data_IF_336778654385
#
_entry.id   IF_336778654385
#
_cell.length_a   1.000
_cell.length_b   1.000
_cell.length_c   1.000
_cell.angle_alpha   90.00
_cell.angle_beta   90.00
_cell.angle_gamma   90.00
#
_symmetry.space_group_name_H-M   'P 1'
#
loop_
_entity.id
_entity.type
_entity.pdbx_description
1 polymer ?
#
# COMPACT_ATOMS: atom_id res chain seq x y z
N UNK A 1 -28.52 18.82 10.86
CA UNK A 1 -29.42 17.52 10.61
C UNK A 1 -28.44 16.67 10.33
N UNK A 2 -28.54 14.97 10.44
CA UNK A 2 -27.78 13.73 9.99
C UNK A 2 -28.83 12.56 10.85
N UNK A 3 -28.32 11.38 10.23
CA UNK A 3 -28.54 10.30 10.92
C UNK A 3 -28.08 10.02 11.53
N UNK A 4 -28.59 9.74 13.02
CA UNK A 4 -27.74 9.45 14.17
C UNK A 4 -27.69 7.38 13.77
N UNK A 5 -28.16 6.52 13.22
CA UNK A 5 -28.60 5.25 12.89
C UNK A 5 -29.02 4.81 11.32
N UNK A 6 -28.45 3.63 10.84
CA UNK A 6 -29.17 3.22 10.06
C UNK A 6 -30.43 2.72 9.80
N UNK A 7 -31.25 4.08 8.56
CA UNK A 7 -32.38 4.10 8.20
C UNK A 7 -32.69 2.55 8.20
N UNK A 8 -34.65 2.10 9.05
CA UNK A 8 -35.17 1.44 8.67
C UNK A 8 -36.09 1.14 7.51
N UNK A 9 -36.28 -0.06 7.12
CA UNK A 9 -37.16 -0.50 6.00
C UNK A 9 -36.88 0.37 4.56
N UNK A 10 -35.83 -0.05 4.31
CA UNK A 10 -34.93 0.43 2.70
C UNK A 10 -35.52 -0.98 1.76
N UNK A 11 -35.81 -0.52 0.68
CA UNK A 11 -35.84 -1.30 -0.51
C UNK A 11 -35.05 -2.50 -0.83
N UNK A 12 -36.32 -3.61 -0.75
CA UNK A 12 -35.15 -4.65 -0.89
C UNK A 12 -34.64 -5.15 -1.94
N UNK A 13 -34.82 -4.33 -2.69
CA UNK A 13 -34.13 -4.30 -4.05
C UNK A 13 -32.75 -3.47 -4.13
N UNK A 14 -32.37 -2.81 -3.32
CA UNK A 14 -31.76 -1.45 -3.20
C UNK A 14 -30.04 -2.14 -3.32
N UNK A 15 -29.74 -1.44 -4.29
CA UNK A 15 -27.87 -1.90 -5.00
C UNK A 15 -26.93 -1.18 -4.35
N UNK A 16 -27.26 0.03 -4.08
CA UNK A 16 -26.26 1.04 -3.55
C UNK A 16 -26.94 1.94 -2.14
N UNK A 17 -25.92 1.80 -1.07
CA UNK A 17 -26.81 2.19 -0.36
C UNK A 17 -25.29 3.62 0.25
N UNK A 18 -25.77 4.32 0.38
CA UNK A 18 -24.85 5.79 0.66
C UNK A 18 -25.72 6.62 1.71
N UNK A 19 -24.55 6.43 3.12
CA UNK A 19 -24.85 7.50 3.98
C UNK A 19 -23.38 8.02 4.13
N UNK A 20 -23.70 8.42 4.15
CA UNK A 20 -21.88 9.32 3.98
C UNK A 20 -22.18 10.37 4.96
N UNK A 21 -21.29 10.73 5.64
CA UNK A 21 -21.44 12.35 6.10
C UNK A 21 -22.59 12.28 7.54
N UNK A 22 -23.22 11.43 7.70
CA UNK A 22 -24.24 11.26 8.95
C UNK A 22 -23.70 11.25 10.34
N UNK A 23 -24.18 11.17 11.16
CA UNK A 23 -23.96 10.86 12.97
C UNK A 23 -24.34 9.62 13.52
N UNK A 24 -24.30 8.23 12.53
CA UNK A 24 -24.37 7.08 12.66
C UNK A 24 -23.04 6.54 13.61
N UNK A 25 -23.18 6.29 14.72
CA UNK A 25 -21.82 5.73 15.72
C UNK A 25 -21.76 3.93 16.11
N UNK A 26 -23.03 3.24 15.25
CA UNK A 26 -22.67 1.92 15.80
C UNK A 26 -23.72 1.38 14.34
N UNK A 27 -22.92 0.14 14.26
CA UNK A 27 -23.93 -0.70 13.29
C UNK A 27 -24.44 -2.19 14.11
N UNK A 28 -25.95 -2.44 14.26
CA UNK A 28 -26.23 -3.27 14.81
C UNK A 28 -26.67 -4.35 13.94
N UNK A 29 -26.63 -5.73 14.45
CA UNK A 29 -27.51 -7.02 14.17
C UNK A 29 -28.64 -6.47 13.11
N UNK A 30 -28.80 -6.67 12.23
CA UNK A 30 -30.54 -6.26 11.56
C UNK A 30 -30.91 -5.41 10.93
N UNK A 31 -29.39 -4.00 10.71
CA UNK A 31 -29.48 -2.79 10.40
C UNK A 31 -29.66 -3.12 8.65
N UNK A 32 -29.00 -4.04 8.20
CA UNK A 32 -29.06 -4.52 6.75
C UNK A 32 -29.65 -5.89 6.32
N UNK A 33 -31.01 -6.22 7.13
CA UNK A 33 -31.25 -7.78 7.28
C UNK A 33 -32.01 -7.69 5.79
N UNK A 34 -32.68 -6.92 4.94
CA UNK A 34 -33.47 -6.85 3.88
C UNK A 34 -32.30 -7.03 2.64
N UNK A 35 -31.14 -6.32 2.68
CA UNK A 35 -30.29 -5.65 1.56
C UNK A 35 -29.83 -6.77 0.87
N UNK A 36 -30.22 -7.93 0.06
CA UNK A 36 -29.36 -9.30 0.12
C UNK A 36 -28.82 -8.82 -1.45
N UNK A 37 -29.21 -7.82 -2.39
CA UNK A 37 -28.94 -6.99 -3.48
C UNK A 37 -28.07 -6.24 -3.53
N UNK A 38 -27.37 -5.74 -2.21
CA UNK A 38 -26.54 -4.75 -2.11
C UNK A 38 -25.41 -4.68 -2.48
N UNK A 39 -24.57 -3.91 -3.37
CA UNK A 39 -23.26 -4.32 -3.73
C UNK A 39 -22.08 -3.34 -3.69
N UNK A 40 -22.29 -2.20 -3.05
CA UNK A 40 -22.15 -0.92 -2.24
C UNK A 40 -22.87 -0.30 -1.06
N UNK A 41 -21.92 -0.16 0.09
CA UNK A 41 -22.32 0.22 0.91
C UNK A 41 -21.20 1.41 1.42
N UNK A 42 -21.62 2.27 1.39
CA UNK A 42 -20.44 3.82 1.50
C UNK A 42 -21.85 4.54 2.90
N UNK A 43 -20.29 4.16 3.98
CA UNK A 43 -21.00 4.47 5.57
C UNK A 43 -19.40 5.68 5.95
N UNK A 44 -18.90 6.58 4.96
CA UNK A 44 -17.95 7.16 4.90
C UNK A 44 -18.55 8.39 5.67
N UNK A 45 -17.22 8.65 6.93
CA UNK A 45 -17.64 10.18 7.38
C UNK A 45 -18.83 10.08 8.56
N UNK A 46 -18.88 9.18 9.18
CA UNK A 46 -19.83 8.61 10.38
C UNK A 46 -18.87 9.17 11.72
N UNK A 47 -19.52 8.48 12.83
CA UNK A 47 -18.71 8.61 14.13
C UNK A 47 -18.97 6.86 14.26
N UNK A 48 -18.87 5.81 13.52
CA UNK A 48 -19.00 4.40 13.62
C UNK A 48 -17.78 4.00 14.67
N UNK A 49 -18.19 3.67 16.06
CA UNK A 49 -17.12 3.12 16.58
C UNK A 49 -17.26 1.67 17.41
N UNK A 50 -18.22 0.60 16.38
CA UNK A 50 -19.07 -0.79 17.01
C UNK A 50 -19.33 -0.68 15.78
N UNK A 51 -19.43 -1.88 15.47
CA UNK A 51 -20.04 -3.13 14.26
C UNK A 51 -20.33 -4.49 14.96
N UNK A 52 -21.43 -4.77 15.40
CA UNK A 52 -21.91 -6.18 15.54
C UNK A 52 -21.35 -7.32 14.59
N UNK A 53 -20.55 -8.38 14.80
CA UNK A 53 -19.48 -9.31 14.14
C UNK A 53 -21.03 -10.06 12.88
N UNK A 54 -22.60 -10.13 13.58
CA UNK A 54 -23.24 -10.16 12.55
C UNK A 54 -23.99 -8.90 11.43
N UNK A 55 -23.63 -7.74 11.93
CA UNK A 55 -24.24 -7.11 10.80
C UNK A 55 -24.05 -7.08 9.28
N UNK A 56 -23.06 -7.54 9.06
CA UNK A 56 -22.71 -7.85 7.63
C UNK A 56 -23.55 -9.03 7.12
N UNK A 57 -24.31 -10.06 7.68
CA UNK A 57 -24.21 -11.39 7.60
C UNK A 57 -25.06 -11.40 6.51
N UNK A 58 -26.24 -10.56 5.64
CA UNK A 58 -26.81 -10.42 5.17
C UNK A 58 -26.68 -10.73 3.86
N UNK A 59 -25.75 -9.54 4.15
CA UNK A 59 -25.33 -8.57 2.73
C UNK A 59 -24.31 -9.53 1.87
N UNK A 60 -24.86 -10.89 1.00
CA UNK A 60 -24.23 -11.85 0.25
C UNK A 60 -23.74 -11.37 -0.89
N UNK A 61 -24.29 -10.26 -1.49
CA UNK A 61 -23.79 -9.51 -2.66
C UNK A 61 -22.48 -8.46 -2.56
N UNK A 62 -22.07 -8.04 -1.19
CA UNK A 62 -21.74 -6.59 -1.39
C UNK A 62 -20.23 -7.13 -2.00
N UNK A 63 -19.84 -5.94 -2.86
CA UNK A 63 -18.92 -5.92 -3.32
C UNK A 63 -17.62 -4.96 -2.63
N UNK A 64 -18.36 -3.90 -2.30
CA UNK A 64 -17.74 -2.58 -1.65
C UNK A 64 -18.40 -1.76 -0.62
N UNK A 65 -17.26 -1.87 0.32
CA UNK A 65 -17.97 -1.49 2.16
C UNK A 65 -16.45 -0.56 2.38
N UNK A 66 -17.33 1.16 2.42
CA UNK A 66 -16.31 2.07 2.44
C UNK A 66 -17.08 2.58 4.21
N UNK A 67 -15.54 2.23 5.09
CA UNK A 67 -15.94 2.40 6.75
C UNK A 67 -14.72 3.66 6.48
N UNK A 68 -14.49 4.00 5.39
CA UNK A 68 -13.38 5.31 5.85
C UNK A 68 -14.48 6.98 6.72
N UNK A 69 -12.93 7.35 7.49
CA UNK A 69 -13.26 8.89 8.32
C UNK A 69 -14.28 8.04 9.62
N UNK A 70 -14.30 7.14 10.32
CA UNK A 70 -15.02 6.73 11.39
C UNK A 70 -14.39 6.48 12.76
N UNK A 71 -14.46 5.86 13.80
CA UNK A 71 -13.92 5.66 15.40
C UNK A 71 -13.80 4.18 15.42
N UNK A 72 -13.42 3.48 13.92
CA UNK A 72 -12.83 2.04 14.45
C UNK A 72 -11.72 1.73 14.67
N UNK A 73 -11.83 0.98 16.00
CA UNK A 73 -10.36 0.49 16.64
C UNK A 73 -10.11 -0.83 16.25
N UNK A 74 -11.11 -1.52 15.27
CA UNK A 74 -10.92 -2.71 14.78
C UNK A 74 -11.74 -3.34 13.49
N UNK A 75 -11.15 -3.86 12.38
CA UNK A 75 -12.03 -4.59 11.69
C UNK A 75 -13.07 -5.44 11.79
N UNK A 76 -14.16 -4.89 11.14
CA UNK A 76 -15.51 -5.46 11.47
C UNK A 76 -15.02 -7.52 11.33
N UNK A 77 -15.54 -8.08 11.81
CA UNK A 77 -15.87 -10.04 12.24
C UNK A 77 -16.55 -10.67 10.77
N UNK A 78 -16.40 -11.26 10.60
CA UNK A 78 -17.54 -11.88 9.32
C UNK A 78 -17.89 -11.10 8.58
N UNK A 79 -16.90 -10.13 7.65
CA UNK A 79 -17.06 -9.35 6.46
C UNK A 79 -17.31 -10.29 5.19
N UNK A 80 -18.28 -9.45 4.36
CA UNK A 80 -18.94 -10.90 3.71
C UNK A 80 -17.93 -11.30 2.27
N UNK A 81 -17.68 -12.58 2.25
CA UNK A 81 -17.00 -13.32 1.10
C UNK A 81 -17.05 -12.60 -0.17
N UNK A 82 -17.72 -11.91 -0.82
CA UNK A 82 -18.25 -11.34 -1.94
C UNK A 82 -17.25 -9.87 -2.32
N UNK A 83 -16.96 -9.54 -1.25
CA UNK A 83 -16.17 -8.21 -1.08
C UNK A 83 -14.73 -8.14 -2.19
N UNK A 84 -15.18 -7.38 -2.42
CA UNK A 84 -13.66 -6.85 -3.58
C UNK A 84 -12.71 -5.47 -2.83
N UNK A 85 -13.68 -4.85 -2.81
CA UNK A 85 -13.32 -3.41 -1.91
C UNK A 85 -13.04 -3.04 -0.77
N UNK A 86 -12.13 -3.27 0.27
CA UNK A 86 -12.47 -2.52 1.65
C UNK A 86 -11.77 -1.03 1.82
N UNK A 87 -12.38 -0.17 2.35
CA UNK A 87 -11.39 1.18 2.63
C UNK A 87 -11.94 1.77 4.30
N UNK A 88 -11.28 1.51 4.87
CA UNK A 88 -11.13 1.96 6.38
C UNK A 88 -9.96 2.98 7.05
N UNK A 89 -9.58 4.16 5.30
CA UNK A 89 -8.70 4.89 5.53
C UNK A 89 -9.42 6.10 7.08
N UNK A 90 -8.46 6.71 7.26
CA UNK A 90 -8.85 7.69 8.60
C UNK A 90 -9.88 7.07 9.65
N UNK A 91 -9.40 5.80 10.30
CA UNK A 91 -10.04 5.21 11.76
C UNK A 91 -8.70 5.37 13.07
N UNK A 92 -9.18 4.61 13.84
CA UNK A 92 -8.41 4.40 14.91
C UNK A 92 -8.07 2.51 15.11
N UNK A 93 -7.88 2.31 14.24
CA UNK A 93 -7.43 0.83 13.91
C UNK A 93 -6.07 0.56 14.52
N UNK A 94 -5.68 -0.46 15.13
CA UNK A 94 -4.58 -0.55 15.92
C UNK A 94 -4.16 -2.14 15.20
N UNK A 95 -5.09 -2.68 15.26
CA UNK A 95 -4.63 -4.47 15.22
C UNK A 95 -5.70 -4.71 14.03
N UNK A 96 -4.60 -5.83 13.40
CA UNK A 96 -4.82 -6.53 11.77
C UNK A 96 -4.57 -7.89 12.13
N UNK A 97 -5.85 -8.46 12.98
CA UNK A 97 -6.03 -10.35 13.00
C UNK A 97 -6.18 -10.53 11.65
N UNK A 98 -5.10 -11.87 11.60
CA UNK A 98 -5.77 -12.82 10.81
C UNK A 98 -6.95 -13.51 9.90
N UNK A 99 -7.28 -13.28 11.18
CA UNK A 99 -8.89 -14.03 11.32
C UNK A 99 -10.01 -13.65 10.39
N UNK A 100 -9.41 -11.75 10.74
CA UNK A 100 -10.45 -10.92 10.11
C UNK A 100 -10.67 -11.03 8.58
N UNK A 101 -9.19 -11.33 7.84
CA UNK A 101 -9.15 -11.67 6.69
C UNK A 101 -9.38 -12.69 6.00
N UNK A 102 -9.86 -14.11 6.71
CA UNK A 102 -9.77 -15.20 6.37
C UNK A 102 -11.15 -15.23 5.36
N UNK A 103 -10.90 -15.65 4.08
CA UNK A 103 -11.67 -16.38 3.07
C UNK A 103 -12.31 -15.19 2.46
N UNK A 104 -11.83 -13.92 2.49
CA UNK A 104 -11.62 -13.17 1.57
C UNK A 104 -11.32 -12.73 0.39
N UNK A 105 -11.23 -13.93 -0.19
CA UNK A 105 -10.88 -14.61 -1.53
C UNK A 105 -11.08 -13.72 -2.43
N UNK A 106 -11.83 -12.88 -2.90
CA UNK A 106 -12.52 -11.78 -3.82
C UNK A 106 -11.79 -10.33 -3.64
N UNK A 107 -11.28 -10.06 -2.72
CA UNK A 107 -10.41 -8.98 -2.33
C UNK A 107 -9.57 -8.74 -3.30
N UNK A 108 -9.48 -7.39 -3.47
CA UNK A 108 -8.35 -7.06 -4.67
C UNK A 108 -7.69 -5.43 -4.52
N UNK A 109 -8.88 -4.89 -3.55
CA UNK A 109 -8.25 -3.45 -3.18
C UNK A 109 -8.24 -3.41 -1.25
N UNK A 110 -7.41 -3.36 -0.80
CA UNK A 110 -7.50 -2.97 0.71
C UNK A 110 -7.02 -1.65 1.25
N UNK A 111 -7.42 -0.44 1.86
CA UNK A 111 -6.83 1.00 2.33
C UNK A 111 -7.13 0.91 3.80
N UNK A 112 -5.95 0.90 4.28
CA UNK A 112 -6.04 0.87 5.81
C UNK A 112 -5.33 2.38 6.32
N UNK A 113 -5.06 3.41 5.42
CA UNK A 113 -4.09 4.14 5.99
C UNK A 113 -4.56 5.14 6.89
N UNK A 114 -3.76 6.28 7.36
CA UNK A 114 -4.29 7.16 8.20
C UNK A 114 -4.64 6.40 9.79
N UNK A 115 -4.32 5.33 9.96
CA UNK A 115 -5.04 4.83 11.25
C UNK A 115 -3.56 4.57 12.32
N UNK A 116 -3.95 4.32 13.30
CA UNK A 116 -2.80 3.92 14.67
C UNK A 116 -2.30 3.20 14.50
N UNK A 117 -1.93 2.25 13.25
CA UNK A 117 -0.93 0.90 13.07
C UNK A 117 0.28 0.89 13.70
N UNK A 118 0.89 -0.08 14.33
CA UNK A 118 2.02 -0.32 14.65
C UNK A 118 2.22 -1.62 13.94
N UNK A 119 3.84 -1.34 13.84
CA UNK A 119 4.22 -3.21 13.31
C UNK A 119 3.72 -4.30 14.74
N UNK A 120 4.04 -4.31 15.52
CA UNK A 120 3.61 -4.98 16.65
C UNK A 120 1.78 -5.33 16.57
N UNK A 121 0.65 -4.69 15.82
CA UNK A 121 -0.83 -4.48 16.02
C UNK A 121 -1.00 -5.86 14.61
N UNK A 122 0.11 -6.02 13.58
CA UNK A 122 -0.06 -6.85 12.82
C UNK A 122 0.09 -7.88 12.66
N UNK A 123 -0.47 -8.99 12.55
CA UNK A 123 -0.23 -10.51 12.52
C UNK A 123 0.38 -11.09 11.83
N UNK A 124 1.59 -11.55 11.99
CA UNK A 124 2.21 -11.94 10.79
C UNK A 124 1.64 -12.94 9.78
N UNK A 125 1.81 -12.87 8.11
CA UNK A 125 0.77 -13.20 7.55
C UNK A 125 -0.59 -12.89 7.63
N UNK A 126 -1.25 -11.60 8.27
CA UNK A 126 -2.59 -11.26 8.52
C UNK A 126 -3.15 -11.19 7.08
N UNK A 127 -2.56 -11.08 5.99
CA UNK A 127 -3.35 -10.86 4.81
C UNK A 127 -3.03 -11.95 3.97
N UNK A 128 -2.54 -12.99 4.20
CA UNK A 128 -2.49 -14.09 3.22
C UNK A 128 -3.14 -14.90 3.08
N UNK A 129 -4.53 -14.88 3.53
CA UNK A 129 -6.14 -15.12 2.92
C UNK A 129 -6.35 -14.70 2.10
N UNK A 130 -6.17 -13.63 1.43
CA UNK A 130 -6.47 -12.64 0.35
C UNK A 130 -5.86 -13.21 -1.17
N UNK A 131 -6.04 -14.23 -1.63
CA UNK A 131 -5.39 -15.14 -2.75
C UNK A 131 -5.82 -14.21 -4.01
N UNK A 132 -6.56 -13.07 -4.05
CA UNK A 132 -6.81 -11.98 -4.89
C UNK A 132 -6.56 -10.52 -4.52
N UNK A 133 -5.79 -10.29 -3.73
CA UNK A 133 -5.35 -8.78 -3.21
C UNK A 133 -4.61 -8.52 -4.26
N UNK A 134 -4.38 -7.74 -4.84
CA UNK A 134 -3.68 -7.26 -6.24
C UNK A 134 -2.77 -5.77 -5.37
N UNK A 135 -3.78 -5.42 -4.97
CA UNK A 135 -3.31 -3.63 -4.39
C UNK A 135 -3.73 -3.01 -2.82
N UNK A 136 -3.05 -3.14 -1.77
CA UNK A 136 -2.61 -2.73 -0.61
C UNK A 136 -2.00 -1.45 -0.28
N UNK A 137 -2.24 -0.52 0.51
CA UNK A 137 -2.24 0.53 0.95
C UNK A 137 -2.53 0.77 2.40
N UNK A 138 -1.07 0.85 3.25
CA UNK A 138 -0.90 1.22 4.58
C UNK A 138 -0.16 2.46 4.70
N UNK A 139 -0.83 3.35 4.05
CA UNK A 139 0.11 4.84 4.42
C UNK A 139 -0.08 6.09 5.63
N UNK A 140 0.29 6.49 6.25
CA UNK A 140 0.49 8.05 7.25
C UNK A 140 0.16 6.99 8.21
N UNK A 141 0.50 5.65 8.92
CA UNK A 141 1.02 4.83 10.34
C UNK A 141 1.75 5.06 10.60
N UNK A 142 1.59 3.94 11.98
CA UNK A 142 2.97 3.63 12.87
C UNK A 142 3.64 2.96 12.77
N UNK A 143 3.65 2.06 11.40
CA UNK A 143 4.85 0.72 11.23
C UNK A 143 5.82 0.96 11.14
N UNK A 144 6.98 0.19 11.50
CA UNK A 144 8.09 0.52 11.55
C UNK A 144 8.96 -0.68 10.33
N UNK A 145 8.31 -1.39 9.85
CA UNK A 145 8.59 -2.45 8.73
C UNK A 145 8.12 -3.17 8.13
N UNK A 146 8.14 -3.20 7.21
CA UNK A 146 7.37 -3.99 5.38
C UNK A 146 6.54 -5.37 6.61
N UNK A 147 5.40 -5.10 6.58
CA UNK A 147 4.42 -6.77 7.00
C UNK A 147 5.08 -8.16 6.46
N UNK A 148 5.28 -8.84 7.18
CA UNK A 148 5.37 -10.13 7.02
C UNK A 148 4.27 -10.88 6.57
N UNK A 149 4.79 -11.86 5.58
CA UNK A 149 4.10 -13.06 5.03
C UNK A 149 3.05 -12.25 3.85
N UNK A 150 2.93 -11.02 3.25
CA UNK A 150 2.19 -10.13 2.48
C UNK A 150 1.77 -11.35 1.32
N UNK A 151 0.78 -11.13 0.56
CA UNK A 151 0.23 -12.67 -0.47
C UNK A 151 0.49 -12.17 -2.02
N UNK A 152 1.17 -13.19 -2.19
CA UNK A 152 2.05 -13.28 -3.78
C UNK A 152 1.19 -12.82 -4.79
N UNK A 153 -0.10 -12.48 -4.83
CA UNK A 153 -0.79 -11.89 -5.71
C UNK A 153 -1.09 -10.38 -5.62
N UNK A 154 -0.25 -9.81 -4.83
CA UNK A 154 0.24 -8.59 -5.00
C UNK A 154 0.61 -7.71 -6.12
N UNK A 155 0.61 -6.49 -6.94
CA UNK A 155 0.63 -5.80 -7.71
C UNK A 155 1.18 -4.10 -7.35
N UNK A 156 0.75 -4.17 -6.22
CA UNK A 156 1.09 -2.37 -5.55
C UNK A 156 0.84 -2.61 -4.34
N UNK A 157 2.01 -2.42 -3.84
CA UNK A 157 2.04 -2.09 -2.54
C UNK A 157 2.22 -0.94 -1.63
N UNK A 158 1.54 -0.11 -1.31
CA UNK A 158 2.03 1.45 -1.01
C UNK A 158 1.83 1.50 0.86
N UNK A 159 3.38 1.84 0.68
CA UNK A 159 3.78 2.19 2.63
C UNK A 159 4.23 3.55 3.09
N UNK A 160 3.72 3.98 2.13
CA UNK A 160 4.17 6.16 2.22
C UNK A 160 3.77 6.76 3.32
N UNK A 161 4.44 7.41 3.80
CA UNK A 161 4.50 8.23 5.07
C UNK A 161 4.27 7.15 6.24
N UNK A 162 5.05 6.19 6.64
CA UNK A 162 5.39 5.56 7.69
C UNK A 162 6.95 5.93 8.37
N UNK A 163 7.30 5.18 9.78
CA UNK A 163 8.16 4.88 9.75
C UNK A 163 9.36 4.20 9.90
N UNK A 164 9.05 3.61 8.62
CA UNK A 164 10.16 2.05 8.42
C UNK A 164 11.89 2.97 8.36
N UNK A 165 12.16 2.24 8.95
CA UNK A 165 13.53 2.65 8.79
C UNK A 165 14.65 1.61 8.00
N UNK A 166 14.05 0.45 7.30
CA UNK A 166 14.75 -0.23 6.66
C UNK A 166 14.19 -1.52 6.22
N UNK A 167 14.75 -1.69 4.44
CA UNK A 167 14.29 -2.62 3.76
C UNK A 167 15.04 -3.67 4.05
N UNK A 168 14.14 -4.65 4.42
CA UNK A 168 14.55 -6.91 4.64
C UNK A 168 14.26 -7.28 3.21
N UNK A 169 14.78 -8.29 3.57
CA UNK A 169 15.04 -9.51 2.09
C UNK A 169 13.40 -9.77 2.76
N UNK A 170 13.15 -10.55 3.72
CA UNK A 170 12.08 -11.36 4.83
C UNK A 170 10.27 -10.06 4.13
N UNK A 171 10.39 -8.87 4.74
CA UNK A 171 9.31 -7.97 3.95
C UNK A 171 9.09 -8.29 2.70
N UNK A 172 9.74 -8.60 1.47
CA UNK A 172 9.48 -8.76 0.06
C UNK A 172 9.57 -9.93 -0.43
N UNK A 173 9.38 -11.09 0.51
CA UNK A 173 9.70 -12.28 0.38
C UNK A 173 8.19 -13.05 -0.48
N UNK A 174 8.85 -13.36 -1.66
CA UNK A 174 7.46 -13.93 -2.50
C UNK A 174 6.80 -12.94 -3.41
N UNK A 175 7.22 -11.94 -3.08
CA UNK A 175 6.44 -10.40 -3.71
C UNK A 175 6.82 -10.56 -5.26
N UNK A 176 6.64 -11.62 -6.23
CA UNK A 176 6.77 -11.92 -7.55
C UNK A 176 5.90 -11.19 -8.62
N UNK A 177 4.77 -10.88 -8.25
CA UNK A 177 4.21 -9.89 -9.23
C UNK A 177 3.64 -8.65 -8.45
N UNK A 178 5.07 -7.93 -8.14
CA UNK A 178 4.74 -6.81 -7.91
C UNK A 178 5.79 -6.04 -8.27
N UNK A 179 4.74 -5.04 -9.29
CA UNK A 179 5.06 -4.09 -10.11
C UNK A 179 5.40 -2.84 -9.55
N UNK A 180 4.66 -2.20 -8.50
CA UNK A 180 4.92 -0.95 -7.91
C UNK A 180 5.25 -1.04 -6.11
N UNK A 181 6.21 -0.47 -5.52
CA UNK A 181 6.23 -0.45 -4.19
C UNK A 181 6.44 0.91 -4.21
N UNK A 182 5.66 1.37 -3.23
CA UNK A 182 5.89 2.80 -2.55
C UNK A 182 6.19 2.46 -1.48
N UNK A 183 7.27 3.34 -1.06
CA UNK A 183 7.83 3.59 0.02
C UNK A 183 8.14 5.12 0.71
N UNK A 184 7.95 5.99 -0.29
CA UNK A 184 8.29 7.83 0.04
C UNK A 184 7.75 7.66 1.39
N UNK A 185 8.52 9.19 1.70
CA UNK A 185 7.99 9.44 3.28
C UNK A 185 8.31 8.43 3.90
N UNK A 186 9.25 7.93 4.80
CA UNK A 186 9.48 6.77 5.67
C UNK A 186 11.00 7.70 6.27
N UNK A 187 11.98 6.57 7.23
CA UNK A 187 12.76 7.18 7.96
C UNK A 187 14.24 5.85 7.38
N UNK A 188 13.60 5.22 6.31
CA UNK A 188 14.24 4.05 5.27
C UNK A 188 16.16 5.05 5.32
N UNK A 189 17.32 3.73 5.69
CA UNK A 189 18.50 4.57 6.29
C UNK A 189 19.27 3.63 5.01
N UNK A 190 18.26 2.53 5.15
CA UNK A 190 19.16 1.00 4.19
C UNK A 190 18.30 0.26 4.10
N UNK A 191 18.87 -0.45 2.59
CA UNK A 191 18.18 -1.17 1.70
C UNK A 191 18.99 -2.86 1.62
N UNK A 192 18.46 -3.89 2.54
CA UNK A 192 19.45 -5.18 2.69
C UNK A 192 19.91 -5.75 1.17
N UNK A 193 21.29 -6.27 0.90
CA UNK A 193 21.15 -6.44 -0.37
C UNK A 193 20.43 -8.02 -0.77
N UNK A 194 20.08 -7.94 -2.18
CA UNK A 194 19.33 -8.78 -2.68
C UNK A 194 17.65 -8.80 -2.23
N UNK A 195 17.64 -8.06 -1.14
CA UNK A 195 16.41 -7.46 -1.25
C UNK A 195 15.54 -7.72 -2.36
N UNK A 196 15.71 -6.58 -3.31
CA UNK A 196 14.86 -6.48 -4.87
C UNK A 196 14.84 -7.85 -5.70
N UNK A 197 16.06 -8.38 -4.80
CA UNK A 197 15.46 -10.01 -5.98
C UNK A 197 14.26 -11.10 -5.54
N UNK A 198 14.07 -10.28 -4.47
CA UNK A 198 12.49 -11.02 -4.14
C UNK A 198 10.85 -10.58 -4.59
N UNK A 199 11.36 -9.10 -5.36
CA UNK A 199 10.56 -8.43 -6.58
C UNK A 199 10.86 -8.30 -7.93
N UNK A 200 11.20 -9.65 -8.48
CA UNK A 200 11.79 -9.49 -9.63
C UNK A 200 11.31 -8.94 -10.86
N UNK A 201 9.99 -8.81 -11.02
CA UNK A 201 9.02 -8.01 -12.13
C UNK A 201 8.85 -6.41 -11.43
N UNK A 202 9.32 -5.86 -10.65
CA UNK A 202 9.09 -4.71 -9.89
C UNK A 202 9.59 -3.12 -10.87
N UNK A 203 8.73 -2.44 -11.15
CA UNK A 203 8.73 -1.42 -12.26
C UNK A 203 9.10 -0.24 -12.16
N UNK A 204 8.55 0.05 -10.42
CA UNK A 204 8.30 1.23 -10.30
C UNK A 204 8.73 1.46 -8.56
N UNK A 205 9.58 1.73 -7.67
CA UNK A 205 10.15 2.00 -6.98
C UNK A 205 10.41 3.66 -6.33
N UNK A 206 9.58 3.99 -5.99
CA UNK A 206 8.96 5.19 -4.77
C UNK A 206 10.27 5.14 -3.39
N UNK A 207 11.38 5.09 -3.08
CA UNK A 207 11.94 5.82 -2.13
C UNK A 207 12.04 7.19 -1.62
N UNK A 208 11.45 8.21 -2.45
CA UNK A 208 12.00 9.37 -2.26
C UNK A 208 11.28 9.81 -0.82
N UNK A 209 12.23 11.22 -0.49
CA UNK A 209 11.58 11.51 0.94
C UNK A 209 11.89 10.80 2.33
N UNK A 210 13.12 9.89 2.09
CA UNK A 210 14.02 8.82 3.26
C UNK A 210 15.10 9.53 3.81
N UNK A 211 16.35 8.49 4.40
CA UNK A 211 17.79 8.59 5.11
C UNK A 211 18.13 8.07 4.37
N UNK A 212 18.13 7.32 3.22
CA UNK A 212 18.98 6.79 2.14
C UNK A 212 20.32 7.76 2.04
N UNK A 213 21.58 6.88 2.17
CA UNK A 213 23.19 7.18 2.26
C UNK A 213 23.73 6.92 1.06
N UNK A 214 22.69 6.02 0.00
CA UNK A 214 23.41 5.31 -1.14
C UNK A 214 22.68 4.79 -1.76
N UNK A 215 22.19 4.98 -3.31
CA UNK A 215 21.65 4.34 -3.48
C UNK A 215 21.47 2.39 -3.06
N UNK A 216 20.10 2.08 -3.89
CA UNK A 216 19.85 0.31 -3.21
C UNK A 216 20.71 0.06 -4.54
N UNK A 217 21.61 -1.56 -3.64
CA UNK A 217 22.04 -2.42 -4.66
C UNK A 217 21.15 -3.01 -5.02
N UNK A 218 21.59 -3.42 -6.03
CA UNK A 218 21.13 -4.63 -7.06
C UNK A 218 20.16 -3.94 -8.53
N UNK A 219 20.11 -2.89 -8.26
CA UNK A 219 19.23 -2.12 -9.30
C UNK A 219 19.78 -2.03 -10.61
N UNK A 220 20.97 -2.10 -10.55
CA UNK A 220 21.52 -2.02 -11.54
C UNK A 220 21.39 -3.52 -12.63
N UNK A 221 21.31 -4.92 -11.96
CA UNK A 221 20.93 -6.25 -12.10
C UNK A 221 19.61 -6.33 -12.83
N UNK A 222 18.45 -5.71 -11.91
CA UNK A 222 16.93 -5.69 -11.98
C UNK A 222 16.66 -5.25 -13.39
N UNK A 223 16.04 -6.31 -13.92
CA UNK A 223 15.63 -6.74 -15.13
C UNK A 223 14.37 -5.63 -15.90
N UNK A 224 13.72 -5.29 -14.66
CA UNK A 224 12.18 -4.81 -15.16
C UNK A 224 12.12 -3.18 -14.24
N UNK A 225 13.01 -2.79 -13.61
CA UNK A 225 12.60 -1.60 -13.17
C UNK A 225 12.94 -0.24 -14.07
N UNK A 226 11.98 0.57 -14.36
CA UNK A 226 11.92 1.85 -15.23
C UNK A 226 11.90 2.43 -14.31
N UNK A 227 11.27 2.89 -12.96
CA UNK A 227 10.91 4.53 -12.43
C UNK A 227 11.49 4.24 -11.03
N UNK A 228 12.61 5.06 -10.25
CA UNK A 228 13.15 5.23 -9.46
C UNK A 228 13.12 6.00 -8.74
N UNK A 229 12.60 6.55 -7.58
CA UNK A 229 12.26 7.81 -7.05
C UNK A 229 13.57 8.03 -5.95
N UNK A 230 14.66 8.13 -5.94
CA UNK A 230 15.49 8.62 -4.68
C UNK A 230 15.86 10.48 -4.60
N UNK A 231 14.75 10.97 -4.56
CA UNK A 231 15.43 12.70 -4.45
C UNK A 231 14.83 12.50 -3.18
N UNK A 232 15.28 13.88 -2.36
CA UNK A 232 15.27 14.22 -0.90
C UNK A 232 15.97 12.77 -0.44
N UNK A 233 16.81 12.64 -0.25
CA UNK A 233 17.67 11.45 0.51
C UNK A 233 18.89 11.97 0.89
N UNK A 234 19.24 11.47 2.04
CA UNK A 234 21.04 11.35 2.11
C UNK A 234 22.13 10.67 1.50
N UNK A 235 21.76 10.70 -0.27
CA UNK A 235 22.60 9.66 -0.59
C UNK A 235 24.00 10.83 -1.63
N UNK A 236 25.13 10.45 -0.89
CA UNK A 236 26.47 11.55 -1.08
C UNK A 236 27.16 10.87 -2.01
N UNK A 237 27.17 9.68 -2.80
CA UNK A 237 28.07 9.42 -4.13
C UNK A 237 27.02 8.50 -4.66
N UNK A 238 27.16 8.41 -6.30
CA UNK A 238 26.73 7.41 -6.96
C UNK A 238 27.49 6.93 -7.79
N UNK A 239 27.79 5.16 -7.20
CA UNK A 239 28.51 4.41 -8.13
C UNK A 239 28.11 4.26 -9.39
N UNK A 240 29.07 3.94 -10.60
CA UNK A 240 29.00 3.57 -11.95
C UNK A 240 27.99 2.48 -12.17
N UNK A 241 28.02 1.26 -11.61
CA UNK A 241 27.34 0.89 -11.54
C UNK A 241 25.64 0.29 -10.69
N UNK A 242 25.58 1.93 -10.22
CA UNK A 242 24.30 1.76 -9.23
C UNK A 242 22.90 1.50 -10.27
N UNK A 243 23.17 2.16 -11.45
CA UNK A 243 22.04 2.09 -12.24
C UNK A 243 22.46 0.95 -12.99
N UNK A 244 23.43 0.95 -13.81
CA UNK A 244 23.27 0.36 -14.96
C UNK A 244 24.33 -0.86 -14.90
N UNK A 245 24.25 -2.10 -15.34
CA UNK A 245 24.78 -3.42 -14.89
C UNK A 245 26.27 -3.12 -15.64
N UNK A 246 27.51 -3.84 -15.18
CA UNK A 246 28.58 -3.88 -15.57
C UNK A 246 28.63 -3.83 -17.30
N UNK A 247 28.18 -5.01 -18.00
CA UNK A 247 28.03 -5.08 -19.43
C UNK A 247 26.97 -4.59 -20.32
N UNK A 248 26.40 -4.36 -21.24
CA UNK A 248 25.30 -4.03 -21.91
C UNK A 248 24.28 -5.55 -22.03
N UNK A 249 23.11 -5.11 -21.45
CA UNK A 249 22.16 -6.09 -21.12
C UNK A 249 20.58 -5.57 -21.24
N UNK A 250 20.38 -6.78 -22.91
CA UNK A 250 19.63 -6.41 -23.50
C UNK A 250 17.81 -6.44 -23.41
N UNK A 251 18.17 -7.56 -21.86
CA UNK A 251 17.17 -8.04 -21.20
C UNK A 251 16.63 -7.04 -19.84
N UNK A 252 17.43 -5.98 -19.85
CA UNK A 252 17.26 -5.04 -18.89
C UNK A 252 16.34 -3.91 -19.44
N UNK A 253 15.11 -3.62 -18.89
CA UNK A 253 14.28 -2.87 -19.55
C UNK A 253 15.01 -1.21 -19.38
N UNK A 254 14.74 -0.14 -20.15
CA UNK A 254 15.43 1.15 -19.70
C UNK A 254 14.74 1.51 -19.05
N UNK A 255 15.63 2.72 -18.06
CA UNK A 255 14.58 4.04 -17.63
C UNK A 255 14.09 4.60 -18.18
N UNK A 256 12.82 4.60 -17.40
CA UNK A 256 12.07 6.12 -18.06
C UNK A 256 12.29 7.09 -16.69
N UNK A 257 12.58 6.86 -15.35
CA UNK A 257 12.89 7.93 -14.36
C UNK A 257 13.10 7.52 -13.21
N UNK A 258 14.17 8.61 -12.72
CA UNK A 258 15.32 8.54 -12.25
C UNK A 258 15.66 10.15 -11.42
N UNK A 259 15.16 10.04 -10.07
CA UNK A 259 15.39 11.33 -9.33
C UNK A 259 15.81 11.11 -8.07
N UNK A 260 17.03 11.84 -8.25
CA UNK A 260 18.49 12.20 -7.96
C UNK A 260 18.50 13.38 -6.69
N UNK A 261 17.87 14.81 -7.08
CA UNK A 261 17.68 16.16 -6.33
C UNK A 261 17.66 15.95 -5.34
N UNK A 262 17.86 17.37 -4.68
CA UNK A 262 17.86 17.65 -3.47
C UNK A 262 18.41 16.27 -2.39
N UNK A 263 19.50 15.47 -2.79
CA UNK A 263 20.56 15.09 -1.99
C UNK A 263 21.83 15.51 -2.00
N UNK A 264 22.65 14.65 -1.02
CA UNK A 264 24.17 16.04 -1.01
C UNK A 264 25.21 15.80 -2.19
N UNK A 265 24.80 14.35 -2.95
CA UNK A 265 25.64 14.35 -4.65
C UNK A 265 25.16 15.02 -5.66
N UNK A 266 26.46 15.94 -5.87
CA UNK A 266 25.91 16.95 -6.96
C UNK A 266 26.28 16.54 -8.10
N UNK A 267 25.66 16.79 -9.34
CA UNK A 267 26.04 16.17 -10.35
C UNK A 267 26.67 16.45 -11.26
N UNK A 268 27.88 16.90 -10.69
CA UNK A 268 29.68 17.08 -11.31
C UNK A 268 30.57 15.80 -10.90
N UNK A 269 29.78 15.74 -9.81
CA UNK A 269 30.14 14.35 -9.26
C UNK A 269 29.96 12.86 -9.61
N UNK A 270 29.22 12.61 -10.25
CA UNK A 270 28.32 11.33 -11.13
C UNK A 270 29.27 11.67 -12.04
N UNK A 271 29.63 10.54 -12.39
CA UNK A 271 29.97 10.06 -13.73
C UNK A 271 29.21 10.07 -14.86
N UNK A 272 29.03 10.26 -16.08
CA UNK A 272 27.84 10.11 -17.19
C UNK A 272 27.85 8.98 -17.51
N UNK A 273 28.87 7.66 -17.60
CA UNK A 273 28.99 6.36 -17.46
C UNK A 273 27.95 5.64 -16.45
N UNK A 274 27.80 6.22 -15.55
CA UNK A 274 26.71 5.73 -14.22
C UNK A 274 25.13 5.59 -15.10
N UNK A 275 24.73 6.52 -15.85
CA UNK A 275 23.36 6.12 -16.81
C UNK A 275 23.82 5.82 -17.88
N UNK A 276 24.39 5.38 -18.34
CA UNK A 276 24.57 4.34 -19.76
C UNK A 276 23.92 3.93 -20.12
N UNK A 277 23.18 3.12 -19.69
CA UNK A 277 22.08 2.41 -20.27
C UNK A 277 20.14 3.14 -19.82
N UNK A 278 20.26 4.64 -19.98
CA UNK A 278 19.53 5.12 -20.09
C UNK A 278 19.68 6.14 -21.52
N UNK A 279 18.42 5.96 -22.10
CA UNK A 279 18.47 5.97 -23.23
C UNK A 279 17.91 7.85 -23.43
N UNK A 280 17.18 8.37 -22.58
CA UNK A 280 16.43 9.05 -22.78
C UNK A 280 16.86 10.45 -21.28
N UNK A 281 17.51 11.32 -21.82
CA UNK A 281 18.27 12.51 -20.96
C UNK A 281 17.27 13.01 -19.61
N UNK A 282 15.61 13.39 -20.57
CA UNK A 282 14.80 13.81 -19.67
C UNK A 282 14.55 12.77 -18.40
N UNK A 283 14.80 11.48 -18.64
CA UNK A 283 14.40 10.42 -18.34
C UNK A 283 15.22 10.71 -16.32
N UNK A 284 16.65 11.46 -16.72
CA UNK A 284 17.66 11.68 -15.58
C UNK A 284 17.47 13.26 -14.69
N UNK A 285 16.36 13.43 -13.58
CA UNK A 285 16.64 14.29 -12.97
C UNK A 285 17.21 14.63 -11.43
N UNK A 286 18.59 15.70 -11.32
CA UNK A 286 19.76 15.30 -10.70
C UNK A 286 19.91 16.80 -10.10
N UNK A 287 19.58 17.57 -11.02
CA UNK A 287 19.67 19.44 -10.49
C UNK A 287 18.32 19.76 -9.97
N UNK A 288 18.61 20.89 -9.32
CA UNK A 288 17.50 21.80 -9.09
C UNK A 288 16.70 22.22 -10.45
N UNK A 289 15.70 21.41 -10.60
CA UNK A 289 14.38 21.80 -11.89
C UNK A 289 13.78 22.79 -10.54
N UNK A 290 13.83 23.90 -10.44
CA UNK A 290 13.10 24.81 -10.33
C UNK A 290 12.46 24.91 -11.73
#
# INVERSE_FOLDING_TARGET
LGLEKVPKDLPPDTTLLDLQNNKITEIKEGDFKNLKNLHALILVNNKISKISPLAFAPLKKLERLYLSKNNLKELPENMPKSLQEIRAHENEISKLRKAVFNGLNQVIVLELGTNPIKSSGIENGAFQGMKRLSYIRIADTNITSIPKGLPPSLTELHLDGNKISKIDADGLSGLTNLAKLGLSFNSISSVENGSLNNVPHLRELHLNNNELVRVPSGLGEHKYIQVVYLHNNKIASVGINDFCPLGYNTKKASYSGVSLFSNPVQYWEIQPSAFRCIHERSAVQIGNYK
#
